data_IF_026458269193
#
_entry.id   IF_026458269193
#
_cell.length_a   1.000
_cell.length_b   1.000
_cell.length_c   1.000
_cell.angle_alpha   90.00
_cell.angle_beta   90.00
_cell.angle_gamma   90.00
#
_symmetry.space_group_name_H-M   'P 1'
#
loop_
_entity.id
_entity.type
_entity.pdbx_description
1 polymer ?
#
# COMPACT_ATOMS: atom_id res chain seq x y z
N UNK A 1 62.10 10.95 11.79
CA UNK A 1 61.35 12.23 10.88
C UNK A 1 60.66 11.98 10.48
N UNK A 2 59.66 10.93 9.78
CA UNK A 2 58.55 10.64 10.73
C UNK A 2 57.85 11.44 10.08
N UNK A 3 56.95 10.96 8.90
CA UNK A 3 55.94 11.21 8.07
C UNK A 3 54.50 11.57 9.23
N UNK A 4 53.70 12.26 9.48
CA UNK A 4 52.59 12.28 10.22
C UNK A 4 51.48 13.69 10.32
N UNK A 5 51.65 14.13 9.48
CA UNK A 5 50.98 15.51 8.90
C UNK A 5 49.64 15.70 7.73
N UNK A 6 49.89 14.76 6.57
CA UNK A 6 48.59 15.02 5.91
C UNK A 6 47.21 14.51 5.99
N UNK A 7 46.61 13.61 7.13
CA UNK A 7 45.73 12.94 7.29
C UNK A 7 44.37 13.75 7.63
N UNK A 8 44.19 14.73 8.53
CA UNK A 8 43.22 15.37 9.16
C UNK A 8 42.70 16.74 8.22
N UNK A 9 42.76 16.90 7.23
CA UNK A 9 42.23 18.11 6.58
C UNK A 9 41.25 17.77 5.49
N UNK A 10 40.85 16.07 5.34
CA UNK A 10 39.96 15.66 4.57
C UNK A 10 38.27 15.52 4.66
N UNK A 11 38.44 14.70 6.50
CA UNK A 11 37.07 14.53 6.98
C UNK A 11 36.58 16.15 7.35
N UNK A 12 36.86 17.08 7.48
CA UNK A 12 36.55 18.02 7.23
C UNK A 12 35.29 18.75 6.45
N UNK A 13 35.61 18.19 5.64
CA UNK A 13 34.81 18.33 4.35
C UNK A 13 33.42 18.32 4.10
N UNK A 14 33.56 16.85 4.36
CA UNK A 14 32.21 16.02 4.06
C UNK A 14 31.08 16.54 5.28
N UNK A 15 31.26 17.16 6.41
CA UNK A 15 30.85 17.55 7.49
C UNK A 15 29.76 18.47 7.41
N UNK A 16 30.59 19.76 6.12
CA UNK A 16 29.84 20.92 6.59
C UNK A 16 28.94 21.35 5.07
N UNK A 17 28.61 20.08 4.08
CA UNK A 17 27.81 20.53 3.00
C UNK A 17 26.33 19.78 3.71
N UNK A 18 26.32 19.31 4.69
CA UNK A 18 24.98 18.86 4.99
C UNK A 18 24.33 19.82 6.04
N UNK A 19 24.56 20.85 6.54
CA UNK A 19 23.68 22.31 7.12
C UNK A 19 23.40 23.30 7.00
N UNK A 20 23.39 23.48 5.39
CA UNK A 20 22.31 24.80 4.89
C UNK A 20 21.60 24.79 3.65
N UNK A 21 21.08 23.76 3.47
CA UNK A 21 19.38 23.54 2.56
C UNK A 21 18.41 24.24 3.38
N UNK A 22 18.29 25.42 3.44
CA UNK A 22 17.19 25.82 3.88
C UNK A 22 15.87 25.32 3.72
N UNK A 23 14.81 25.27 4.74
CA UNK A 23 14.17 24.29 5.22
C UNK A 23 12.50 25.12 3.95
N UNK A 24 12.81 24.21 2.37
CA UNK A 24 11.92 24.41 1.53
C UNK A 24 10.49 24.52 2.15
N UNK A 25 9.68 25.61 2.25
CA UNK A 25 8.54 25.40 2.73
C UNK A 25 7.47 24.46 1.60
N UNK A 26 7.09 22.97 2.20
CA UNK A 26 6.59 22.10 1.67
C UNK A 26 5.12 22.96 1.55
N UNK A 27 4.09 22.65 0.20
CA UNK A 27 2.88 23.40 -0.35
C UNK A 27 1.98 22.28 -0.16
N UNK A 28 0.46 22.54 -0.13
CA UNK A 28 -0.57 21.87 0.19
C UNK A 28 -0.75 20.58 -0.86
N UNK A 29 -0.19 20.75 -2.36
CA UNK A 29 -0.12 19.29 -3.13
C UNK A 29 1.19 18.59 -2.45
N UNK A 30 2.27 19.15 -1.96
CA UNK A 30 3.46 17.82 -1.38
C UNK A 30 3.25 17.19 -0.45
N UNK A 31 2.49 18.20 0.50
CA UNK A 31 2.06 17.31 1.93
C UNK A 31 0.41 16.80 1.98
N UNK A 32 0.09 16.77 0.68
CA UNK A 32 -1.40 15.10 0.13
C UNK A 32 -0.49 14.50 -0.48
N UNK A 33 0.54 14.24 -1.01
CA UNK A 33 1.41 13.39 -1.49
C UNK A 33 2.36 12.93 -0.61
N UNK A 34 2.61 13.43 0.32
CA UNK A 34 3.28 12.68 0.98
C UNK A 34 2.54 12.05 2.17
N UNK A 35 1.31 12.50 2.37
CA UNK A 35 0.44 11.70 3.65
C UNK A 35 -0.39 10.51 2.52
N UNK A 36 -0.88 10.38 1.15
CA UNK A 36 -0.64 9.48 0.29
C UNK A 36 0.25 8.58 0.60
N UNK A 37 1.61 8.36 0.25
CA UNK A 37 2.88 7.60 0.71
C UNK A 37 2.75 6.77 1.92
N UNK A 38 2.41 7.59 2.93
CA UNK A 38 1.75 7.57 4.24
C UNK A 38 1.29 6.21 4.70
N UNK A 39 -0.03 6.75 3.95
CA UNK A 39 -1.68 6.01 3.55
C UNK A 39 -0.94 4.37 2.85
N UNK A 40 -0.54 4.50 1.61
CA UNK A 40 0.58 3.23 1.07
C UNK A 40 0.77 2.55 1.44
N UNK A 41 1.80 3.18 2.45
CA UNK A 41 3.23 2.05 3.20
C UNK A 41 2.56 1.54 4.59
N UNK A 42 0.85 2.23 5.26
CA UNK A 42 0.37 1.51 6.31
C UNK A 42 -0.25 0.31 5.63
N UNK A 43 -0.78 0.52 4.43
CA UNK A 43 -1.49 -0.54 4.18
C UNK A 43 -1.20 -1.55 3.37
N UNK A 44 0.34 -1.18 3.04
CA UNK A 44 0.93 -2.95 2.47
C UNK A 44 1.80 -3.21 3.57
N UNK A 45 2.08 -2.53 4.94
CA UNK A 45 2.44 -3.11 6.31
C UNK A 45 1.46 -4.01 6.64
N UNK A 46 0.06 -3.74 6.55
CA UNK A 46 -1.11 -3.87 7.42
C UNK A 46 -1.74 -5.14 6.61
N UNK A 47 -1.42 -5.03 5.09
CA UNK A 47 -1.99 -5.84 4.02
C UNK A 47 -4.05 -5.48 4.26
N UNK A 48 -3.93 -4.25 3.84
CA UNK A 48 -5.41 -3.54 4.09
C UNK A 48 -5.06 -2.93 3.18
N UNK A 49 -7.03 -2.84 2.69
CA UNK A 49 -7.11 -1.45 1.05
C UNK A 49 -6.98 -0.15 1.89
N UNK A 50 -5.83 0.30 1.22
CA UNK A 50 -5.56 1.84 1.50
C UNK A 50 -6.58 2.74 1.16
N UNK A 51 -7.65 2.72 0.71
CA UNK A 51 -8.98 3.59 0.24
C UNK A 51 -9.91 3.36 2.09
N UNK A 52 -10.02 2.24 2.22
CA UNK A 52 -10.59 2.07 3.74
C UNK A 52 -9.91 2.65 4.83
N UNK A 53 -8.40 2.46 5.07
CA UNK A 53 -7.91 4.15 5.94
C UNK A 53 -7.91 5.09 5.80
N UNK A 54 -8.01 5.66 4.42
CA UNK A 54 -8.84 7.02 3.95
C UNK A 54 -10.38 7.60 4.51
N UNK A 55 -10.98 6.16 4.35
CA UNK A 55 -12.00 6.47 4.71
C UNK A 55 -12.37 6.57 6.36
N UNK A 56 -11.96 5.42 6.87
CA UNK A 56 -12.45 5.27 8.45
C UNK A 56 -11.39 6.86 8.73
N UNK A 57 -10.33 7.45 8.46
CA UNK A 57 -9.98 8.65 9.43
C UNK A 57 -10.64 10.02 8.57
N UNK A 58 -11.66 9.75 7.84
CA UNK A 58 -12.64 10.96 7.13
C UNK A 58 -13.70 10.63 8.05
N UNK A 59 -13.99 9.17 8.75
CA UNK A 59 -15.19 9.67 9.23
C UNK A 59 -14.36 10.23 10.68
N UNK A 60 -13.47 9.24 11.15
CA UNK A 60 -12.70 10.10 12.58
C UNK A 60 -12.75 11.75 12.74
N UNK A 61 -12.37 12.30 11.22
CA UNK A 61 -11.85 13.60 11.36
C UNK A 61 -13.73 14.38 12.06
N UNK A 62 -14.49 14.08 11.48
CA UNK A 62 -16.03 14.57 11.79
C UNK A 62 -16.24 14.65 13.11
N UNK A 63 -15.70 13.52 14.15
CA UNK A 63 -15.47 13.66 15.77
C UNK A 63 -14.41 14.78 16.52
N UNK A 64 -14.45 15.57 16.80
CA UNK A 64 -13.73 17.01 16.97
C UNK A 64 -13.12 16.15 18.57
N UNK A 65 -13.39 15.44 18.98
CA UNK A 65 -13.04 14.90 20.53
C UNK A 65 -11.94 14.21 20.30
N UNK A 66 -11.51 13.29 18.65
CA UNK A 66 -11.06 12.49 18.89
C UNK A 66 -9.52 13.26 17.96
N UNK A 67 -9.53 14.33 17.87
CA UNK A 67 -8.46 15.15 17.26
C UNK A 67 -7.38 14.67 16.58
N UNK A 68 -8.57 14.50 15.15
CA UNK A 68 -8.14 14.01 14.08
C UNK A 68 -8.51 15.15 12.91
N UNK A 69 -6.94 15.16 12.44
CA UNK A 69 -7.05 15.98 11.51
C UNK A 69 -8.05 15.75 10.01
N UNK A 70 -8.22 16.59 9.06
CA UNK A 70 -9.61 16.62 7.67
C UNK A 70 -8.46 15.47 6.78
N UNK A 71 -8.72 14.79 6.06
CA UNK A 71 -7.40 14.20 4.93
C UNK A 71 -8.35 15.20 3.59
N UNK A 72 -6.96 16.13 2.95
CA UNK A 72 -6.81 16.54 2.10
C UNK A 72 -7.23 15.78 0.66
N UNK A 73 -8.15 16.76 0.23
CA UNK A 73 -9.20 16.12 -1.15
C UNK A 73 -8.04 15.56 -2.07
N UNK A 74 -7.11 16.04 -2.08
CA UNK A 74 -5.76 15.43 -3.11
C UNK A 74 -5.01 14.14 -2.46
N UNK A 75 -5.16 14.30 -1.25
CA UNK A 75 -4.59 12.37 -0.62
C UNK A 75 -5.51 11.91 -1.26
N UNK A 76 -6.49 12.17 -0.82
CA UNK A 76 -8.07 11.22 -1.32
C UNK A 76 -8.05 10.46 -2.58
N UNK A 77 -7.85 11.55 -3.25
CA UNK A 77 -8.01 11.15 -5.18
C UNK A 77 -6.42 10.38 -5.55
N UNK A 78 -5.29 10.82 -5.13
CA UNK A 78 -4.27 9.97 -4.89
C UNK A 78 -4.47 8.38 -4.59
N UNK A 79 -4.68 8.11 -3.53
CA UNK A 79 -4.96 6.93 -3.04
C UNK A 79 -5.93 6.49 -3.65
N UNK A 80 -7.17 6.59 -3.67
CA UNK A 80 -8.32 5.84 -4.51
C UNK A 80 -7.70 5.42 -5.91
N UNK A 81 -6.97 6.62 -7.03
CA UNK A 81 -6.45 6.31 -8.02
C UNK A 81 -5.66 5.23 -7.75
N UNK A 82 -4.72 5.25 -7.30
CA UNK A 82 -3.31 4.26 -7.00
C UNK A 82 -3.62 3.01 -6.33
N UNK A 83 -4.72 2.93 -5.88
CA UNK A 83 -5.25 1.43 -5.36
C UNK A 83 -5.87 1.00 -6.05
N UNK A 84 -6.74 1.88 -7.80
CA UNK A 84 -7.65 1.33 -8.90
C UNK A 84 -6.50 0.72 -10.01
N UNK A 85 -5.21 1.33 -9.95
CA UNK A 85 -4.26 1.00 -10.73
C UNK A 85 -3.00 0.38 -10.33
N UNK A 86 -3.16 -0.08 -9.69
CA UNK A 86 -1.79 -1.13 -8.40
C UNK A 86 -1.52 -1.53 -9.34
N UNK A 87 -1.94 -2.52 -9.87
CA UNK A 87 -1.12 -3.75 -10.77
C UNK A 87 0.08 -3.10 -11.93
N UNK A 88 -0.79 -1.76 -12.34
CA UNK A 88 -0.09 -1.51 -13.49
C UNK A 88 0.67 -0.16 -13.28
N UNK A 89 0.57 0.17 -12.27
CA UNK A 89 1.78 0.96 -11.60
C UNK A 89 3.15 0.09 -11.12
N UNK A 90 2.75 -0.90 -10.62
CA UNK A 90 3.64 -1.67 -10.18
C UNK A 90 4.13 -2.35 -11.38
N UNK A 91 3.40 -3.01 -12.41
CA UNK A 91 4.08 -3.32 -13.50
C UNK A 91 4.86 -3.00 -14.23
N UNK A 92 4.93 -1.04 -14.20
CA UNK A 92 5.61 -0.04 -14.78
C UNK A 92 6.71 0.23 -13.85
N UNK A 93 6.50 0.19 -12.60
CA UNK A 93 7.86 0.49 -11.44
C UNK A 93 8.53 -0.75 -11.99
N UNK A 94 8.88 -1.82 -11.77
CA UNK A 94 9.04 -3.42 -11.91
C UNK A 94 9.93 -3.45 -13.71
N UNK A 95 9.10 -3.32 -14.57
CA UNK A 95 9.52 -2.82 -16.28
C UNK A 95 10.99 -1.60 -16.37
N UNK A 96 11.14 -1.04 -14.80
CA UNK A 96 12.02 -0.24 -14.86
C UNK A 96 13.30 -0.53 -14.07
N UNK A 97 12.96 -1.38 -13.68
CA UNK A 97 14.00 -1.31 -12.48
C UNK A 97 15.21 -2.07 -13.24
N UNK A 98 16.25 -2.54 -12.64
CA UNK A 98 17.55 -3.16 -13.15
C UNK A 98 17.05 -4.83 -13.41
N UNK A 99 17.70 -4.80 -14.69
CA UNK A 99 17.48 -6.83 -14.56
C UNK A 99 17.91 -7.78 -13.46
N UNK A 100 16.48 -8.72 -13.08
CA UNK A 100 16.48 -9.37 -11.86
C UNK A 100 16.34 -8.84 -10.88
N UNK A 101 15.99 -7.12 -10.76
CA UNK A 101 15.90 -6.68 -9.17
C UNK A 101 14.08 -6.58 -9.33
N UNK A 102 13.55 -7.34 -8.34
CA UNK A 102 12.44 -7.08 -7.77
C UNK A 102 11.62 -6.10 -6.92
N UNK A 103 10.43 -6.06 -7.11
CA UNK A 103 9.52 -5.03 -7.07
C UNK A 103 9.74 -4.64 -5.43
N UNK A 104 9.46 -5.62 -4.64
CA UNK A 104 9.66 -6.30 -2.98
C UNK A 104 10.64 -5.80 -2.11
N UNK A 105 11.94 -5.80 -3.16
CA UNK A 105 13.28 -5.15 -2.84
C UNK A 105 13.48 -4.19 -2.25
N UNK A 106 12.97 -3.28 -3.08
CA UNK A 106 12.47 -1.67 -3.13
C UNK A 106 12.10 -1.80 -1.16
N UNK A 107 12.83 -0.55 -0.58
CA UNK A 107 11.87 -0.59 0.92
C UNK A 107 10.35 -0.04 0.45
N UNK A 108 9.85 -0.48 0.94
CA UNK A 108 7.80 -0.25 0.90
C UNK A 108 7.87 1.05 1.31
N UNK A 109 8.72 2.29 1.98
CA UNK A 109 8.75 3.53 1.89
C UNK A 109 9.21 3.92 0.26
N UNK A 110 10.23 3.79 -0.31
CA UNK A 110 10.12 3.88 -1.68
C UNK A 110 9.11 3.24 -2.47
N UNK A 111 8.49 2.49 -2.39
CA UNK A 111 8.15 1.86 -3.66
C UNK A 111 6.23 2.36 -3.33
N UNK A 112 6.13 2.68 -2.04
CA UNK A 112 4.80 3.89 -1.97
C UNK A 112 5.13 5.13 -2.40
N UNK A 113 6.10 5.46 -1.90
CA UNK A 113 6.13 6.98 -3.24
C UNK A 113 6.47 7.00 -4.60
N UNK A 114 7.06 5.83 -5.05
CA UNK A 114 6.91 5.11 -6.73
C UNK A 114 5.96 5.28 -6.66
N UNK A 115 4.74 4.40 -6.18
CA UNK A 115 3.23 4.92 -6.54
C UNK A 115 2.48 5.52 -6.43
N UNK A 116 2.95 6.64 -5.66
CA UNK A 116 2.52 7.90 -5.73
C UNK A 116 2.69 8.46 -7.17
N UNK A 117 3.94 8.88 -7.29
CA UNK A 117 4.95 9.33 -8.22
C UNK A 117 4.14 9.25 -9.59
N UNK A 118 4.45 7.60 -9.74
CA UNK A 118 3.79 6.74 -11.57
C UNK A 118 2.49 6.91 -11.16
N UNK A 119 1.33 7.17 -10.20
CA UNK A 119 0.74 7.75 -10.26
C UNK A 119 -0.47 9.04 -11.08
N UNK A 120 0.52 10.20 -10.39
CA UNK A 120 0.74 11.20 -10.96
C UNK A 120 1.23 11.55 -12.16
N UNK A 121 2.17 10.68 -12.72
CA UNK A 121 2.75 11.03 -14.64
C UNK A 121 1.66 10.41 -15.27
N UNK A 122 1.02 8.79 -14.79
CA UNK A 122 0.42 8.11 -15.64
C UNK A 122 -1.21 9.07 -15.36
N UNK A 123 -1.64 8.77 -14.51
CA UNK A 123 -3.48 9.11 -14.59
C UNK A 123 -3.45 10.58 -14.19
N UNK A 124 -2.47 11.58 -13.88
CA UNK A 124 -3.00 12.86 -13.06
C UNK A 124 -2.19 13.43 -14.39
N UNK A 125 -3.48 14.05 -15.15
CA UNK A 125 -2.71 14.97 -16.35
C UNK A 125 -2.70 16.85 -16.09
N UNK A 126 -3.49 16.81 -15.00
CA UNK A 126 -3.61 17.73 -14.12
C UNK A 126 -1.87 18.41 -13.62
N UNK A 127 -1.01 17.29 -13.61
CA UNK A 127 0.44 17.62 -12.91
C UNK A 127 1.16 17.46 -13.53
N UNK A 128 1.98 18.51 -14.04
CA UNK A 128 3.51 18.83 -15.26
C UNK A 128 3.96 17.35 -14.85
N UNK A 129 4.48 16.79 -15.94
CA UNK A 129 5.63 15.85 -15.67
C UNK A 129 6.87 16.13 -14.86
N UNK A 130 7.54 16.74 -15.27
CA UNK A 130 8.86 17.41 -14.54
C UNK A 130 8.42 17.51 -13.28
N UNK A 131 7.31 18.42 -12.17
CA UNK A 131 6.36 18.68 -11.45
C UNK A 131 6.41 16.94 -10.54
N UNK A 132 5.74 16.16 -11.06
CA UNK A 132 5.62 14.60 -10.48
C UNK A 132 6.99 14.21 -10.11
N UNK A 133 7.85 13.90 -11.35
CA UNK A 133 9.44 13.83 -11.08
C UNK A 133 9.58 14.42 -9.80
N UNK A 134 10.39 15.24 -9.99
CA UNK A 134 10.92 16.53 -8.94
C UNK A 134 10.15 16.19 -7.64
N UNK A 135 9.01 16.33 -7.19
CA UNK A 135 8.44 15.80 -5.89
C UNK A 135 8.10 14.53 -5.52
N UNK A 136 8.46 14.13 -6.41
CA UNK A 136 8.62 12.27 -5.77
C UNK A 136 10.04 12.09 -5.74
N UNK A 137 10.78 12.54 -6.30
CA UNK A 137 12.57 12.88 -5.48
C UNK A 137 12.74 13.80 -4.42
N UNK A 138 11.88 14.57 -4.65
CA UNK A 138 12.14 15.24 -3.28
C UNK A 138 11.66 14.52 -1.82
N UNK A 139 10.45 13.37 -2.27
CA UNK A 139 10.26 13.18 -1.01
C UNK A 139 10.70 11.92 -0.42
N UNK A 140 11.60 10.71 -1.46
CA UNK A 140 12.68 10.03 -1.13
C UNK A 140 13.75 10.64 -0.38
N UNK A 141 14.09 11.93 -0.57
CA UNK A 141 15.25 12.50 0.07
C UNK A 141 14.93 12.90 1.30
N UNK A 142 13.43 12.84 1.73
CA UNK A 142 13.26 13.07 2.84
C UNK A 142 12.85 11.85 4.22
N UNK A 143 12.99 10.56 3.25
CA UNK A 143 12.25 9.57 4.43
C UNK A 143 13.13 8.42 3.87
N UNK A 144 14.44 8.63 2.90
CA UNK A 144 15.13 7.77 2.42
C UNK A 144 16.77 7.83 2.76
N UNK A 145 17.52 7.02 2.44
CA UNK A 145 18.96 6.54 2.53
C UNK A 145 19.51 7.92 1.33
N UNK A 146 20.59 7.92 1.54
CA UNK A 146 21.31 9.04 0.55
C UNK A 146 21.38 8.77 -0.66
N UNK A 147 21.09 7.75 -1.05
CA UNK A 147 21.46 6.90 -2.35
C UNK A 147 20.22 7.11 -3.31
N UNK A 148 19.06 6.82 -2.37
CA UNK A 148 17.99 6.70 -3.14
C UNK A 148 17.05 7.80 -4.09
N UNK A 149 17.44 9.05 -3.80
CA UNK A 149 16.75 9.97 -4.71
C UNK A 149 17.50 9.66 -6.44
N UNK A 150 18.46 9.91 -6.42
CA UNK A 150 19.20 9.58 -7.62
C UNK A 150 18.97 8.47 -8.40
N UNK A 151 18.41 7.30 -8.06
CA UNK A 151 18.04 5.79 -7.88
C UNK A 151 16.21 6.62 -8.91
N UNK A 152 15.97 7.09 -7.73
CA UNK A 152 14.62 7.41 -8.03
C UNK A 152 14.38 8.27 -8.90
N UNK A 153 15.17 9.10 -8.81
CA UNK A 153 14.77 10.30 -10.15
C UNK A 153 15.28 9.44 -11.71
N UNK A 154 16.22 8.65 -11.62
CA UNK A 154 16.65 7.82 -13.05
C UNK A 154 15.21 6.87 -13.53
N UNK A 155 14.79 6.21 -12.27
CA UNK A 155 13.19 5.17 -12.86
C UNK A 155 12.53 6.57 -13.70
N UNK A 156 12.30 7.29 -12.41
CA UNK A 156 11.07 8.49 -13.23
C UNK A 156 11.15 9.14 -14.35
N UNK A 157 12.49 9.37 -14.76
CA UNK A 157 12.58 9.64 -15.89
C UNK A 157 12.70 8.80 -16.73
N UNK A 158 13.01 7.55 -16.32
CA UNK A 158 12.67 6.51 -17.38
C UNK A 158 11.12 6.42 -18.06
N UNK A 159 10.43 6.23 -17.14
CA UNK A 159 8.77 6.07 -17.24
C UNK A 159 8.79 7.45 -18.18
N UNK A 160 9.12 8.77 -17.62
CA UNK A 160 8.39 9.89 -18.04
C UNK A 160 8.93 10.19 -19.88
N UNK A 161 10.04 9.64 -20.07
CA UNK A 161 10.75 9.15 -21.63
C UNK A 161 9.15 8.80 -22.53
N UNK A 162 8.39 7.75 -21.76
CA UNK A 162 7.59 6.14 -22.86
C UNK A 162 6.16 7.13 -22.44
N UNK A 163 5.70 8.15 -21.45
CA UNK A 163 4.92 8.57 -20.84
C UNK A 163 3.48 8.98 -21.74
N UNK A 164 3.97 9.02 -23.00
CA UNK A 164 2.46 9.17 -24.14
C UNK A 164 2.36 8.14 -24.25
N UNK A 165 3.15 6.81 -25.07
CA UNK A 165 2.97 5.17 -24.56
C UNK A 165 2.54 5.01 -23.57
N UNK A 166 2.66 5.07 -22.32
CA UNK A 166 2.28 4.67 -21.13
C UNK A 166 1.27 4.93 -20.64
N UNK A 167 0.19 6.13 -21.04
CA UNK A 167 -1.22 6.91 -21.22
C UNK A 167 -2.29 6.06 -22.03
N UNK A 168 -1.81 5.64 -23.33
CA UNK A 168 -2.50 4.98 -24.29
C UNK A 168 -2.60 3.90 -24.07
N UNK A 169 -2.27 2.96 -23.02
CA UNK A 169 -1.96 1.65 -22.56
C UNK A 169 -3.64 1.93 -22.05
N UNK A 170 -4.32 0.87 -22.62
CA UNK A 170 -5.77 1.02 -21.35
C UNK A 170 -5.14 -0.27 -20.12
N UNK A 171 -5.82 0.30 -18.85
CA UNK A 171 -6.09 -0.49 -17.91
C UNK A 171 -6.64 -2.20 -18.31
N UNK A 172 -5.78 -3.11 -18.03
CA UNK A 172 -6.32 -4.09 -18.53
C UNK A 172 -7.17 -4.47 -17.38
N UNK A 173 -8.74 -4.33 -17.14
CA UNK A 173 -9.70 -4.72 -16.74
C UNK A 173 -8.84 -5.74 -15.87
N UNK A 174 -9.20 -5.87 -14.54
CA UNK A 174 -8.76 -7.38 -13.76
C UNK A 174 -9.66 -8.42 -14.39
N UNK A 175 -9.40 -9.24 -15.06
CA UNK A 175 -9.84 -10.71 -15.62
C UNK A 175 -10.79 -11.33 -14.71
N UNK A 176 -11.90 -11.19 -14.32
CA UNK A 176 -12.85 -11.77 -13.53
C UNK A 176 -12.83 -12.91 -13.12
N UNK A 177 -12.06 -13.37 -12.20
CA UNK A 177 -11.73 -14.94 -12.04
C UNK A 177 -13.42 -15.07 -11.85
N UNK A 178 -13.86 -16.28 -12.67
CA UNK A 178 -14.64 -17.21 -12.49
C UNK A 178 -15.38 -17.76 -11.14
N UNK A 179 -15.93 -16.56 -10.24
CA UNK A 179 -16.12 -17.59 -9.00
C UNK A 179 -16.99 -19.11 -9.00
N UNK A 180 -15.45 -19.82 -8.66
CA UNK A 180 -16.19 -21.26 -8.47
C UNK A 180 -17.16 -21.64 -8.10
N UNK A 181 -18.16 -22.66 -8.59
CA UNK A 181 -19.67 -22.35 -7.82
C UNK A 181 -19.22 -23.72 -7.29
N UNK A 182 -18.68 -23.73 -5.86
CA UNK A 182 -18.83 -24.71 -4.90
C UNK A 182 -20.17 -25.11 -4.67
N UNK A 183 -20.52 -26.62 -5.90
CA UNK A 183 -21.58 -27.65 -6.04
C UNK A 183 -20.98 -28.53 -5.13
N UNK A 184 -21.75 -28.15 -3.81
CA UNK A 184 -22.14 -29.26 -2.90
C UNK A 184 -23.02 -30.16 -2.92
N UNK A 185 -22.59 -31.15 -3.86
CA UNK A 185 -23.51 -32.53 -3.78
C UNK A 185 -22.22 -33.80 -2.57
N UNK A 186 -22.78 -33.47 -1.45
CA UNK A 186 -22.81 -34.59 -0.64
C UNK A 186 -24.17 -35.76 -0.01
N UNK A 187 -24.36 -36.97 -1.05
CA UNK A 187 -25.32 -37.70 -0.54
C UNK A 187 -24.87 -38.79 0.42
N UNK A 188 -25.57 -38.26 1.57
CA UNK A 188 -25.64 -39.31 2.32
C UNK A 188 -27.27 -39.61 3.07
N UNK A 189 -27.72 -40.88 1.98
CA UNK A 189 -28.29 -41.91 2.76
C UNK A 189 -29.49 -41.80 3.57
N UNK A 190 -30.85 -42.04 3.52
CA UNK A 190 -31.76 -42.86 3.66
C UNK A 190 -31.76 -43.76 4.22
N UNK A 191 -31.89 -43.97 5.64
CA UNK A 191 -32.02 -45.03 6.48
C UNK A 191 -33.23 -45.66 7.04
N UNK A 192 -34.59 -46.27 6.05
CA UNK A 192 -35.75 -46.90 6.36
C UNK A 192 -35.31 -47.77 8.23
N UNK A 193 -36.20 -47.67 8.72
CA UNK A 193 -36.58 -49.01 9.51
C UNK A 193 -38.03 -49.26 10.01
N UNK A 194 -38.45 -50.34 9.61
CA UNK A 194 -39.79 -50.91 9.49
C UNK A 194 -39.79 -51.64 10.95
N UNK A 195 -41.00 -51.48 11.37
CA UNK A 195 -41.61 -52.01 12.80
C UNK A 195 -41.16 -53.48 12.65
N UNK A 196 -40.88 -54.75 13.70
CA UNK A 196 -40.95 -55.59 14.44
C UNK A 196 -41.19 -56.11 16.29
N UNK A 197 -41.48 -55.75 16.97
CA UNK A 197 -42.14 -56.24 18.11
C UNK A 197 -41.49 -57.53 18.78
N UNK A 198 -41.23 -57.36 20.07
CA UNK A 198 -41.91 -58.70 20.97
C UNK A 198 -41.04 -58.92 22.05
N UNK A 199 -41.17 -58.77 23.29
CA UNK A 199 -41.03 -58.74 24.86
C UNK A 199 -39.54 -59.26 24.90
N UNK A 200 -39.34 -58.63 26.69
CA UNK A 200 -40.07 -59.48 27.88
C UNK A 200 -39.39 -58.31 28.82
N UNK A 201 -40.00 -58.43 29.77
CA UNK A 201 -40.40 -58.46 31.50
C UNK A 201 -38.91 -57.80 32.05
N UNK A 202 -38.42 -56.63 33.01
CA UNK A 202 -39.01 -57.00 34.45
C UNK A 202 -38.90 -55.83 34.94
N UNK A 203 -39.49 -55.07 35.88
CA UNK A 203 -39.05 -54.66 37.14
C UNK A 203 -38.74 -52.88 37.50
N UNK A 204 -39.62 -52.46 37.96
CA UNK A 204 -39.77 -51.37 39.25
C UNK A 204 -38.27 -50.61 39.45
N UNK A 205 -39.06 -49.37 39.39
CA UNK A 205 -39.04 -48.22 40.37
C UNK A 205 -39.19 -46.70 40.30
N UNK A 206 -40.12 -46.16 40.40
CA UNK A 206 -40.63 -45.40 41.00
C UNK A 206 -39.45 -44.25 42.06
N UNK A 207 -39.39 -42.98 41.62
CA UNK A 207 -40.20 -41.92 42.38
C UNK A 207 -39.56 -40.83 41.31
N UNK A 208 -40.56 -40.42 40.86
CA UNK A 208 -40.97 -38.83 40.90
C UNK A 208 -40.00 -37.71 41.28
N UNK A 209 -40.87 -36.65 40.90
CA UNK A 209 -40.15 -34.66 40.95
C UNK A 209 -38.62 -34.38 41.64
N UNK A 210 -38.77 -32.93 41.34
CA UNK A 210 -39.63 -31.94 40.50
C UNK A 210 -38.84 -30.70 40.21
N UNK A 211 -38.58 -30.26 39.14
CA UNK A 211 -38.62 -28.92 38.61
C UNK A 211 -37.72 -27.88 39.33
N UNK A 212 -37.46 -26.42 39.24
CA UNK A 212 -36.47 -26.04 38.54
C UNK A 212 -35.49 -24.74 40.08
N UNK A 213 -34.59 -24.00 39.59
CA UNK A 213 -34.35 -22.77 39.01
C UNK A 213 -32.67 -22.39 38.85
#
# INVERSE_FOLDING_TARGET
>A
MSESETKSSEAGKASESSRVRGRKRHGSRYKARRRAAEVLYEAEVRDVDPVAIVEDRISLSYHQDLGVAPVAAYTKEIVAGAAQELDRIDGLIAANLAENWELERISAVDRAILRVAVWELIFNEDVPVATAVVEGVELVSQYSTDVAPAYVNALLDSIAQNIEKHRAEPTEAPAEEPLEQEDSADDTTEVAVEDSSVKTTDEERIVSESIPE
#
